data_IF_649938160001
#
_entry.id   IF_649938160001
#
_cell.length_a   1.000
_cell.length_b   1.000
_cell.length_c   1.000
_cell.angle_alpha   90.00
_cell.angle_beta   90.00
_cell.angle_gamma   90.00
#
_symmetry.space_group_name_H-M   'P 1'
#
loop_
_entity.id
_entity.type
_entity.pdbx_description
1 polymer ?
#
# COMPACT_ATOMS: atom_id res chain seq x y z
N UNK A 1 8.69 -4.26 12.95
CA UNK A 1 9.73 -3.02 13.45
C UNK A 1 7.91 -1.98 13.29
N UNK A 2 7.27 -1.45 14.70
CA UNK A 2 6.37 -0.85 14.65
C UNK A 2 6.42 0.29 14.22
N UNK A 3 5.64 1.16 13.78
CA UNK A 3 5.66 2.08 12.87
C UNK A 3 4.06 3.44 13.57
N UNK A 4 4.68 4.45 13.97
CA UNK A 4 3.72 5.17 14.43
C UNK A 4 3.24 6.11 13.84
N UNK A 5 2.28 6.29 13.48
CA UNK A 5 1.47 8.00 12.35
C UNK A 5 1.10 8.97 13.66
N UNK A 6 2.22 9.75 13.91
CA UNK A 6 1.40 10.83 15.15
C UNK A 6 1.39 9.45 16.60
N UNK A 7 0.32 10.41 17.65
CA UNK A 7 -0.13 9.36 18.94
C UNK A 7 -1.12 8.61 18.63
N UNK A 8 -2.26 8.60 17.27
CA UNK A 8 -3.59 8.33 17.36
C UNK A 8 -2.78 7.00 16.26
N UNK A 9 -2.42 6.31 15.66
CA UNK A 9 -2.42 5.35 14.54
C UNK A 9 -1.14 4.85 14.81
N UNK A 10 -1.00 3.64 14.77
CA UNK A 10 -0.04 2.73 14.62
C UNK A 10 -0.07 1.41 13.39
N UNK A 11 1.22 1.12 12.72
CA UNK A 11 1.14 -0.21 11.53
C UNK A 11 2.03 -0.84 12.43
N UNK A 12 1.14 -1.97 12.93
CA UNK A 12 1.53 -3.37 13.24
C UNK A 12 2.30 -4.10 12.65
N UNK A 13 2.30 -4.20 11.70
CA UNK A 13 2.76 -5.05 10.54
C UNK A 13 2.39 -4.43 8.58
N UNK A 14 3.53 -4.32 7.90
CA UNK A 14 3.46 -4.22 6.56
C UNK A 14 4.28 -5.20 5.87
N UNK A 15 3.62 -5.59 4.97
CA UNK A 15 4.24 -6.59 3.91
C UNK A 15 3.65 -6.09 2.38
N UNK A 16 4.14 -6.40 1.47
CA UNK A 16 4.07 -6.25 -0.17
C UNK A 16 4.04 -7.80 -1.36
N UNK A 17 3.34 -8.23 -1.57
CA UNK A 17 3.58 -9.22 -2.94
C UNK A 17 3.09 -8.81 -3.91
N UNK A 18 3.79 -9.61 -4.72
CA UNK A 18 3.34 -9.68 -6.14
C UNK A 18 2.20 -10.93 -6.33
N UNK A 19 1.12 -10.17 -6.96
CA UNK A 19 -0.04 -11.40 -6.98
C UNK A 19 -0.16 -11.17 -8.63
N UNK A 20 -0.70 -12.46 -9.45
CA UNK A 20 -1.41 -12.21 -10.78
C UNK A 20 -2.49 -11.68 -10.77
N UNK A 21 -2.83 -10.87 -11.60
CA UNK A 21 -3.80 -10.09 -11.77
C UNK A 21 -4.91 -11.19 -12.25
N UNK A 22 -6.33 -10.54 -12.22
CA UNK A 22 -7.50 -11.75 -12.58
C UNK A 22 -7.61 -11.46 -14.03
N UNK A 23 -7.27 -10.63 -14.98
CA UNK A 23 -7.06 -10.67 -16.15
C UNK A 23 -5.70 -10.36 -16.37
N UNK A 24 -5.30 -12.01 -17.48
CA UNK A 24 -4.06 -12.12 -17.42
C UNK A 24 -3.30 -11.33 -18.59
N UNK A 25 -4.03 -10.84 -19.22
CA UNK A 25 -3.60 -9.50 -20.48
C UNK A 25 -2.58 -8.56 -19.54
N UNK A 26 -3.09 -8.57 -18.04
CA UNK A 26 -2.66 -7.81 -17.34
C UNK A 26 -1.53 -7.47 -16.48
N UNK A 27 -1.13 -8.86 -16.49
CA UNK A 27 -0.19 -9.52 -16.64
C UNK A 27 0.34 -9.29 -14.26
N UNK A 28 0.76 -8.85 -14.08
CA UNK A 28 1.34 -8.73 -12.56
C UNK A 28 0.84 -7.79 -11.82
N UNK A 29 0.07 -7.41 -10.64
CA UNK A 29 -0.08 -6.49 -9.60
C UNK A 29 0.92 -6.35 -8.34
N UNK A 30 1.43 -5.48 -7.78
CA UNK A 30 2.08 -5.26 -6.46
C UNK A 30 0.54 -5.26 -5.38
N UNK A 31 0.72 -5.86 -4.39
CA UNK A 31 -0.35 -5.45 -3.32
C UNK A 31 0.21 -5.06 -2.36
N UNK A 32 -0.20 -4.35 -1.41
CA UNK A 32 0.21 -3.69 0.05
C UNK A 32 -0.93 -4.37 0.75
N UNK A 33 -0.52 -5.15 1.77
CA UNK A 33 -1.18 -5.49 2.88
C UNK A 33 -0.76 -5.19 4.37
N UNK A 34 -0.84 -5.45 5.05
CA UNK A 34 -0.77 -5.03 6.82
C UNK A 34 -1.91 -4.80 7.69
N UNK A 35 -1.70 -4.09 8.89
CA UNK A 35 -2.31 -3.93 9.71
C UNK A 35 -1.93 -2.71 10.69
N UNK A 36 -3.41 -2.06 11.14
CA UNK A 36 -3.53 -0.83 11.72
C UNK A 36 -3.97 -0.98 13.20
N UNK A 37 -3.46 -0.12 13.89
CA UNK A 37 -4.05 -0.35 15.03
C UNK A 37 -4.06 1.20 15.82
N UNK A 38 -5.46 1.90 16.25
CA UNK A 38 -5.91 3.29 16.47
C UNK A 38 -6.67 3.11 18.05
N UNK A 39 -6.02 4.10 19.30
CA UNK A 39 -7.05 4.34 20.17
C UNK A 39 -8.13 5.34 19.98
N UNK A 40 -8.43 6.17 19.14
CA UNK A 40 -9.23 7.20 19.12
C UNK A 40 -9.65 7.02 17.18
N UNK A 41 -10.93 7.75 17.04
CA UNK A 41 -11.83 7.64 15.50
C UNK A 41 -10.87 8.37 14.93
N UNK A 42 -10.57 7.66 13.86
CA UNK A 42 -9.59 8.54 12.77
C UNK A 42 -9.90 8.26 11.04
N UNK A 43 -9.79 9.33 10.01
CA UNK A 43 -10.00 9.11 8.78
C UNK A 43 -8.73 8.85 8.01
N UNK A 44 -9.11 8.20 7.24
CA UNK A 44 -7.33 7.73 6.73
C UNK A 44 -7.41 7.28 5.46
N UNK A 45 -6.50 8.32 4.56
CA UNK A 45 -6.56 7.61 3.08
C UNK A 45 -5.12 7.07 3.01
N UNK A 46 -5.46 5.85 2.36
CA UNK A 46 -4.22 5.11 1.59
C UNK A 46 -4.39 5.28 0.05
N UNK A 47 -3.05 5.12 -0.31
CA UNK A 47 -2.12 5.18 -1.93
C UNK A 47 -0.95 4.14 -1.77
N UNK A 48 -1.35 3.13 -2.45
CA UNK A 48 -0.27 2.62 -3.30
C UNK A 48 -0.02 3.26 -4.18
N UNK A 49 1.37 3.46 -4.56
CA UNK A 49 2.16 3.81 -5.99
C UNK A 49 2.98 3.08 -5.97
N UNK A 50 3.56 2.44 -7.46
CA UNK A 50 4.43 2.15 -8.36
C UNK A 50 4.99 3.28 -9.42
N UNK A 51 6.37 3.64 -9.16
CA UNK A 51 6.84 4.42 -10.30
C UNK A 51 7.90 3.71 -11.32
N UNK A 52 7.48 3.97 -12.52
CA UNK A 52 8.23 2.86 -13.82
C UNK A 52 8.36 4.46 -14.65
N UNK A 53 9.62 4.19 -15.25
CA UNK A 53 10.21 5.16 -15.71
C UNK A 53 9.62 6.92 -15.98
N UNK A 54 9.74 7.19 -14.86
CA UNK A 54 8.77 8.59 -14.40
C UNK A 54 7.28 8.96 -14.39
N UNK A 55 6.38 7.66 -14.54
CA UNK A 55 5.33 7.33 -14.17
C UNK A 55 4.88 6.64 -13.15
N UNK A 56 4.26 7.41 -12.53
CA UNK A 56 3.53 6.96 -11.11
C UNK A 56 2.18 6.45 -11.17
N UNK A 57 2.15 5.34 -10.82
CA UNK A 57 0.37 4.90 -11.13
C UNK A 57 0.42 4.61 -9.12
N UNK A 58 -0.65 4.92 -9.52
CA UNK A 58 -1.50 4.74 -7.80
C UNK A 58 -3.03 4.00 -7.69
N UNK A 59 -3.02 3.59 -7.07
CA UNK A 59 -4.31 2.95 -6.50
C UNK A 59 -4.51 3.78 -4.89
N UNK A 60 -5.74 4.25 -4.76
CA UNK A 60 -6.22 5.00 -3.46
C UNK A 60 -7.45 4.31 -2.56
N UNK A 61 -7.62 4.18 -1.46
CA UNK A 61 -8.65 3.93 -0.73
C UNK A 61 -8.93 4.44 0.42
N UNK A 62 -9.97 4.83 0.90
CA UNK A 62 -10.56 6.04 1.81
C UNK A 62 -10.69 5.27 3.36
N UNK A 63 -10.59 4.85 4.46
CA UNK A 63 -11.22 4.28 5.46
C UNK A 63 -11.42 5.48 6.92
N UNK A 64 -12.57 5.04 7.45
CA UNK A 64 -12.95 5.71 8.22
C UNK A 64 -13.00 4.75 9.30
N UNK A 65 -12.10 4.86 10.67
CA UNK A 65 -11.81 3.76 11.41
C UNK A 65 -11.95 3.97 12.71
N UNK A 66 -13.30 3.71 13.07
CA UNK A 66 -13.89 3.86 14.72
C UNK A 66 -12.62 3.35 16.35
N UNK A 67 -13.10 4.21 17.01
CA UNK A 67 -11.87 3.62 18.08
C UNK A 67 -12.33 2.11 18.62
N UNK A 68 -11.94 1.58 18.69
CA UNK A 68 -11.54 -0.19 19.24
C UNK A 68 -9.81 -0.67 20.11
N UNK A 69 -10.12 -1.14 20.69
CA UNK A 69 -8.50 -2.02 20.89
C UNK A 69 -8.28 -2.59 19.75
N UNK A 70 -8.87 -3.06 18.48
CA UNK A 70 -8.37 -3.93 17.81
C UNK A 70 -7.86 -3.43 16.40
N UNK A 71 -7.02 -4.46 16.26
CA UNK A 71 -6.16 -4.30 15.18
C UNK A 71 -7.12 -4.36 13.87
N UNK A 72 -7.56 -3.74 13.05
CA UNK A 72 -7.59 -3.55 11.73
C UNK A 72 -6.85 -4.24 10.68
N UNK A 73 -7.04 -4.88 9.86
CA UNK A 73 -6.52 -5.40 8.74
C UNK A 73 -6.51 -4.16 7.34
N UNK A 74 -5.74 -3.71 7.02
CA UNK A 74 -5.46 -3.03 5.62
C UNK A 74 -5.97 -3.30 4.72
N UNK A 75 -7.04 -3.16 3.76
CA UNK A 75 -7.72 -2.96 2.48
C UNK A 75 -6.55 -3.42 1.09
N UNK A 76 -6.28 -4.87 1.15
CA UNK A 76 -5.42 -4.76 -0.25
C UNK A 76 -6.02 -3.68 -1.34
N UNK A 77 -4.67 -2.93 -1.47
CA UNK A 77 -4.65 -2.16 -2.57
C UNK A 77 -3.52 -2.22 -3.37
N UNK A 78 -3.70 -2.32 -4.66
CA UNK A 78 -3.00 -2.83 -5.93
C UNK A 78 -2.52 -1.68 -7.04
N UNK A 79 -1.33 -2.07 -7.55
CA UNK A 79 -0.48 -0.82 -8.85
C UNK A 79 -0.32 -2.32 -9.14
N UNK A 80 -0.82 -2.34 -10.80
CA UNK A 80 -0.73 -2.93 -12.05
C UNK A 80 0.93 -2.54 -12.42
N UNK A 81 1.25 -3.50 -12.87
CA UNK A 81 2.38 -3.48 -14.03
C UNK A 81 1.87 -3.35 -15.52
N UNK A 82 2.13 -1.84 -15.75
CA UNK A 82 1.64 -2.09 -17.18
C UNK A 82 2.66 -2.11 -17.95
N UNK A 83 4.12 -2.79 -17.83
CA UNK A 83 4.90 -2.99 -18.31
C UNK A 83 4.99 -4.54 -18.44
N UNK A 84 4.48 -4.97 -19.35
CA UNK A 84 4.23 -6.32 -19.46
C UNK A 84 5.47 -6.86 -20.41
N UNK A 85 6.98 -6.90 -19.85
CA UNK A 85 8.08 -7.82 -19.90
C UNK A 85 8.05 -8.73 -20.90
N UNK A 86 8.05 -8.52 -22.50
CA UNK A 86 7.77 -9.44 -23.31
C UNK A 86 8.77 -10.98 -23.13
N UNK A 87 9.95 -10.02 -22.54
CA UNK A 87 11.12 -10.74 -22.11
C UNK A 87 11.05 -12.37 -20.80
N UNK A 88 10.24 -11.55 -20.46
CA UNK A 88 9.90 -12.64 -18.76
C UNK A 88 11.03 -12.39 -17.68
N UNK A 89 11.93 -11.29 -17.98
CA UNK A 89 12.76 -10.96 -17.10
C UNK A 89 11.75 -10.16 -16.21
N UNK A 90 11.73 -10.91 -14.99
CA UNK A 90 11.41 -9.71 -13.65
C UNK A 90 12.29 -8.96 -13.36
N UNK A 91 12.23 -7.22 -12.90
CA UNK A 91 12.56 -5.98 -12.39
C UNK A 91 12.23 -5.97 -10.68
N UNK A 92 12.91 -5.50 -10.09
CA UNK A 92 12.84 -4.78 -9.00
C UNK A 92 12.52 -3.78 -8.89
N UNK A 93 10.94 -3.45 -8.28
CA UNK A 93 10.11 -2.15 -8.20
C UNK A 93 10.14 -1.54 -6.95
N UNK A 94 9.92 -0.47 -6.70
CA UNK A 94 9.50 -0.07 -5.17
C UNK A 94 8.09 0.24 -5.41
N UNK A 95 7.21 -0.57 -4.39
CA UNK A 95 5.75 -0.43 -3.98
C UNK A 95 5.91 0.84 -2.76
N UNK A 96 5.54 1.48 -2.90
CA UNK A 96 5.22 2.99 -1.84
C UNK A 96 3.65 3.05 -1.50
N UNK A 97 3.41 2.60 -0.29
CA UNK A 97 2.52 3.00 0.61
C UNK A 97 2.43 4.36 1.42
N UNK A 98 1.40 5.26 1.09
CA UNK A 98 1.36 6.70 1.35
C UNK A 98 0.14 6.73 2.68
N UNK A 99 0.15 7.19 3.24
CA UNK A 99 -0.78 7.33 4.46
C UNK A 99 -1.38 8.33 4.78
N UNK A 100 -2.25 9.20 4.47
CA UNK A 100 -2.89 10.60 5.57
C UNK A 100 -3.71 10.32 6.15
N UNK A 101 -3.42 10.40 7.60
CA UNK A 101 -3.96 10.71 9.01
C UNK A 101 -4.49 11.84 8.80
N UNK A 102 -5.65 12.19 9.39
CA UNK A 102 -6.67 13.66 10.19
C UNK A 102 -5.39 14.70 10.81
N UNK A 103 -5.30 15.89 9.43
CA UNK A 103 -3.83 16.60 9.69
C UNK A 103 -3.29 16.66 8.65
N UNK A 104 -3.30 15.80 7.55
CA UNK A 104 -2.89 16.32 6.23
C UNK A 104 -1.45 16.14 6.29
N UNK A 105 -0.64 15.03 7.05
CA UNK A 105 0.65 14.65 7.40
C UNK A 105 0.51 13.69 6.42
N UNK A 106 1.72 13.81 5.43
CA UNK A 106 2.02 12.53 4.79
C UNK A 106 3.26 11.35 5.79
N UNK A 107 2.12 10.22 5.55
CA UNK A 107 3.49 8.59 6.13
C UNK A 107 3.88 7.95 4.79
N UNK A 108 5.16 8.19 4.62
CA UNK A 108 5.65 7.61 3.62
C UNK A 108 6.20 5.96 3.88
N UNK A 109 5.92 4.80 3.16
CA UNK A 109 6.57 3.59 3.42
C UNK A 109 7.22 2.82 2.29
N UNK A 110 7.90 2.73 1.67
CA UNK A 110 8.60 2.03 0.79
C UNK A 110 9.23 0.30 1.19
N UNK A 111 8.92 -0.07 -0.29
CA UNK A 111 9.07 -1.68 -0.16
C UNK A 111 9.42 -2.15 -1.46
N UNK A 112 10.66 -2.87 -1.59
CA UNK A 112 10.83 -3.51 -2.63
C UNK A 112 10.11 -4.84 -3.10
N UNK A 113 9.22 -5.09 -4.31
CA UNK A 113 8.94 -6.43 -5.05
C UNK A 113 9.51 -6.87 -6.10
N UNK A 114 9.64 -8.12 -6.76
CA UNK A 114 9.89 -8.26 -8.07
C UNK A 114 8.23 -8.43 -8.69
N UNK A 115 8.57 -8.07 -9.97
CA UNK A 115 7.30 -8.95 -11.28
C UNK A 115 8.21 -9.96 -11.37
#
# INVERSE_FOLDING_TARGET
MLKKIGDYLEICDFFAETVSTPDPERGQRGVIKGFLKTNTPVKVLYMASLELDNIEMHESVRLSIESGENTLELPEISVINPIVSSNGEGGKYTLTLKIYASGAVEHRFDTEIGF
#
